data_IF_714339296759
#
_entry.id   IF_714339296759
#
_cell.length_a   1.000
_cell.length_b   1.000
_cell.length_c   1.000
_cell.angle_alpha   90.00
_cell.angle_beta   90.00
_cell.angle_gamma   90.00
#
_symmetry.space_group_name_H-M   'P 1'
#
loop_
_entity.id
_entity.type
_entity.pdbx_description
1 polymer ?
#
# COMPACT_ATOMS: atom_id res chain seq x y z
N UNK A 1 16.32 1.23 -16.52
CA UNK A 1 14.74 1.87 -16.89
C UNK A 1 14.08 0.35 -17.73
N UNK A 2 12.93 0.74 -17.39
CA UNK A 2 12.07 -0.31 -18.01
C UNK A 2 11.04 0.59 -19.30
N UNK A 3 10.71 -0.53 -20.24
CA UNK A 3 9.55 -0.35 -21.18
C UNK A 3 8.26 -0.40 -20.53
N UNK A 4 7.50 0.12 -20.69
CA UNK A 4 6.18 0.22 -20.28
C UNK A 4 5.21 -0.16 -21.58
N UNK A 5 5.22 -1.93 -21.62
CA UNK A 5 3.57 -2.39 -22.33
C UNK A 5 2.14 -2.01 -21.94
N UNK A 6 1.89 -1.06 -22.32
CA UNK A 6 0.48 -0.37 -21.94
C UNK A 6 -0.56 -1.77 -22.46
N UNK A 7 -0.83 -2.56 -21.39
CA UNK A 7 -2.06 -3.36 -21.21
C UNK A 7 -3.12 -3.47 -22.09
N UNK A 8 -4.10 -3.16 -22.75
CA UNK A 8 -4.49 -3.19 -24.03
C UNK A 8 -6.48 -2.93 -22.98
N UNK A 9 -6.60 -3.30 -22.31
CA UNK A 9 -7.40 -2.69 -20.99
C UNK A 9 -7.46 -1.37 -20.59
N UNK A 10 -5.95 -1.01 -19.91
CA UNK A 10 -6.17 0.10 -19.79
C UNK A 10 -5.87 1.24 -21.16
N UNK A 11 -5.68 0.78 -22.25
CA UNK A 11 -5.44 1.51 -23.05
C UNK A 11 -7.03 1.75 -23.87
N UNK A 12 -8.12 1.03 -23.67
CA UNK A 12 -8.87 1.01 -23.67
C UNK A 12 -9.69 1.93 -22.68
N UNK A 13 -9.79 1.85 -21.23
CA UNK A 13 -10.07 2.70 -20.45
C UNK A 13 -9.81 4.23 -20.50
N UNK A 14 -8.33 4.06 -21.04
CA UNK A 14 -7.85 5.84 -20.89
C UNK A 14 -8.41 6.14 -22.63
N UNK A 15 -8.61 5.22 -24.04
CA UNK A 15 -9.08 5.93 -24.69
C UNK A 15 -10.96 6.33 -24.81
N UNK A 16 -11.50 5.38 -23.95
CA UNK A 16 -12.98 5.89 -22.83
C UNK A 16 -12.99 7.36 -22.90
N UNK A 17 -12.12 7.78 -21.71
CA UNK A 17 -11.62 9.18 -21.35
C UNK A 17 -11.46 10.12 -21.90
N UNK A 18 -10.72 10.07 -23.40
CA UNK A 18 -10.66 10.72 -24.09
C UNK A 18 -9.30 11.03 -24.35
N UNK A 19 -8.32 10.20 -23.50
CA UNK A 19 -6.57 10.12 -23.51
C UNK A 19 -6.32 9.05 -23.72
N UNK A 20 -6.05 8.83 -25.39
CA UNK A 20 -5.91 7.04 -25.38
C UNK A 20 -4.20 6.92 -25.71
N UNK A 21 -3.51 6.62 -24.63
CA UNK A 21 -2.32 5.88 -24.37
C UNK A 21 -1.69 5.15 -25.74
N UNK A 22 -0.71 5.42 -25.88
CA UNK A 22 0.28 4.38 -27.19
C UNK A 22 0.61 2.73 -26.68
N UNK A 23 0.61 2.71 -27.56
CA UNK A 23 1.02 0.76 -27.00
C UNK A 23 2.64 0.29 -25.95
N UNK A 24 3.06 1.37 -26.38
CA UNK A 24 4.51 1.29 -25.53
C UNK A 24 5.44 2.99 -25.34
N UNK A 25 5.23 2.80 -23.84
CA UNK A 25 5.65 4.41 -23.22
C UNK A 25 7.31 3.73 -23.00
N UNK A 26 8.41 4.87 -23.42
CA UNK A 26 9.89 3.74 -22.99
C UNK A 26 10.11 4.69 -22.50
N UNK A 27 11.22 4.01 -21.94
CA UNK A 27 12.20 4.63 -20.09
C UNK A 27 11.85 6.19 -20.24
N UNK A 28 12.10 6.68 -19.23
CA UNK A 28 11.97 8.21 -19.16
C UNK A 28 11.24 8.80 -17.55
N UNK A 29 10.97 9.84 -17.93
CA UNK A 29 9.85 11.14 -16.76
C UNK A 29 8.51 10.41 -16.70
N UNK A 30 8.04 10.29 -18.00
CA UNK A 30 6.91 9.92 -18.22
C UNK A 30 6.41 8.53 -18.10
N UNK A 31 7.57 7.54 -18.04
CA UNK A 31 7.01 6.02 -17.82
C UNK A 31 6.37 6.00 -16.38
N UNK A 32 5.46 5.09 -15.87
CA UNK A 32 4.36 5.70 -14.81
C UNK A 32 5.39 4.31 -13.67
N UNK A 33 6.06 3.20 -14.56
CA UNK A 33 7.25 2.19 -14.03
C UNK A 33 7.95 2.57 -13.19
N UNK A 34 8.27 4.22 -13.59
CA UNK A 34 9.56 4.62 -12.69
C UNK A 34 11.18 3.81 -13.35
N UNK A 35 11.47 3.96 -12.43
CA UNK A 35 13.63 3.24 -13.23
C UNK A 35 13.40 2.05 -13.16
N UNK A 36 12.57 1.06 -12.15
CA UNK A 36 12.94 -0.54 -11.87
C UNK A 36 11.73 -1.27 -11.52
N UNK A 37 11.56 -2.51 -12.55
CA UNK A 37 10.45 -3.03 -12.45
C UNK A 37 11.55 -4.91 -11.64
N UNK A 38 10.48 -5.24 -11.20
CA UNK A 38 10.57 -6.55 -10.74
C UNK A 38 9.32 -7.52 -11.40
N UNK A 39 9.19 -8.43 -12.34
CA UNK A 39 7.91 -8.78 -12.84
C UNK A 39 7.63 -10.19 -11.67
N UNK A 40 6.46 -10.38 -11.67
CA UNK A 40 5.97 -11.04 -10.72
C UNK A 40 5.75 -12.86 -12.27
N UNK A 41 5.87 -13.68 -11.08
CA UNK A 41 5.15 -14.96 -11.84
C UNK A 41 3.91 -15.29 -11.98
N UNK A 42 3.13 -13.63 -11.62
CA UNK A 42 1.64 -13.58 -12.03
C UNK A 42 1.09 -13.29 -13.82
N UNK A 43 0.60 -13.35 -14.39
CA UNK A 43 0.81 -12.43 -15.85
C UNK A 43 0.44 -11.34 -15.28
N UNK A 44 1.11 -10.22 -15.87
CA UNK A 44 0.50 -8.60 -15.56
C UNK A 44 0.91 -8.20 -14.76
N UNK A 45 1.41 -8.37 -13.40
CA UNK A 45 1.32 -8.38 -12.17
C UNK A 45 3.00 -7.89 -12.09
N UNK A 46 3.06 -6.31 -11.16
CA UNK A 46 4.70 -6.10 -11.04
C UNK A 46 4.71 -5.55 -9.98
N UNK A 47 6.04 -5.61 -9.46
CA UNK A 47 6.68 -4.65 -8.07
C UNK A 47 7.23 -3.50 -8.93
N UNK A 48 7.09 -1.97 -9.01
CA UNK A 48 7.30 -1.16 -9.65
C UNK A 48 8.06 0.25 -8.91
N UNK A 49 8.78 1.14 -9.71
CA UNK A 49 8.66 2.64 -9.38
C UNK A 49 7.77 2.83 -9.72
N UNK A 50 7.23 4.68 -9.37
CA UNK A 50 6.74 5.56 -9.97
C UNK A 50 6.96 6.39 -10.21
N UNK A 51 6.51 7.33 -11.18
CA UNK A 51 7.23 9.24 -11.67
C UNK A 51 6.21 9.74 -10.86
N UNK A 52 5.16 9.04 -10.19
CA UNK A 52 4.08 9.66 -9.60
C UNK A 52 3.97 9.39 -7.92
N UNK A 53 4.89 9.95 -7.27
CA UNK A 53 5.32 9.58 -6.12
C UNK A 53 4.28 9.39 -4.70
N UNK A 54 3.22 10.71 -4.96
CA UNK A 54 2.18 11.00 -3.97
C UNK A 54 1.14 9.67 -4.30
N UNK A 55 1.14 8.71 -5.36
CA UNK A 55 0.16 7.17 -5.56
C UNK A 55 0.53 6.27 -4.86
N UNK A 56 1.92 6.13 -4.59
CA UNK A 56 2.43 5.05 -3.18
C UNK A 56 1.44 4.77 -2.34
N UNK A 57 1.14 3.57 -1.81
CA UNK A 57 0.06 3.03 -0.92
C UNK A 57 -1.32 3.50 -0.91
N UNK A 58 -1.71 4.21 -2.35
CA UNK A 58 -3.36 4.34 -2.53
C UNK A 58 -3.93 2.85 -3.43
N UNK A 59 -4.80 2.35 -3.65
CA UNK A 59 -5.29 1.34 -4.74
C UNK A 59 -5.65 2.06 -6.09
N UNK A 60 -4.93 2.88 -6.83
CA UNK A 60 -5.06 3.27 -8.05
C UNK A 60 -4.17 2.85 -9.62
N UNK A 61 -3.65 1.36 -8.91
CA UNK A 61 -3.82 0.18 -10.23
C UNK A 61 -4.52 -0.41 -10.25
N UNK A 62 -4.38 -1.70 -11.81
CA UNK A 62 -4.68 -2.61 -11.76
C UNK A 62 -3.97 -3.78 -11.14
N UNK A 63 -3.61 -3.51 -10.06
CA UNK A 63 -2.92 -4.82 -9.34
C UNK A 63 -1.44 -4.42 -9.14
N UNK A 64 -0.96 -3.72 -9.66
CA UNK A 64 0.77 -3.94 -9.51
C UNK A 64 1.14 -2.75 -8.10
N UNK A 65 2.36 -3.21 -7.35
CA UNK A 65 2.04 -2.62 -6.06
C UNK A 65 3.94 -1.99 -6.69
N UNK A 66 3.09 -0.65 -5.90
CA UNK A 66 4.18 1.04 -6.40
C UNK A 66 5.16 1.19 -5.23
N UNK A 67 6.12 0.65 -5.33
CA UNK A 67 6.79 1.45 -4.71
C UNK A 67 7.60 2.98 -4.63
N UNK A 68 7.83 3.51 -3.41
CA UNK A 68 9.14 5.10 -4.00
C UNK A 68 10.30 4.18 -5.02
N UNK A 69 10.47 5.70 -5.73
CA UNK A 69 12.17 5.61 -6.37
C UNK A 69 13.03 4.56 -5.90
N UNK A 70 13.18 5.54 -4.63
CA UNK A 70 14.18 5.07 -3.68
C UNK A 70 14.08 3.87 -3.66
N UNK A 71 13.15 3.32 -2.75
CA UNK A 71 12.66 2.12 -2.55
C UNK A 71 12.79 0.81 -3.38
N UNK A 72 12.45 1.10 -4.51
CA UNK A 72 12.43 0.07 -5.52
C UNK A 72 14.18 -0.21 -6.16
N UNK A 73 14.66 1.11 -5.86
CA UNK A 73 16.11 1.03 -6.53
C UNK A 73 16.78 -0.02 -5.70
N UNK A 74 16.47 0.12 -4.26
CA UNK A 74 16.90 -0.35 -3.05
C UNK A 74 17.04 -2.37 -3.23
N UNK A 75 15.49 -2.32 -3.42
CA UNK A 75 15.14 -3.76 -3.41
C UNK A 75 15.33 -4.52 -4.59
N UNK A 76 15.25 -3.72 -5.61
CA UNK A 76 15.90 -4.39 -6.58
C UNK A 76 17.37 -4.85 -6.85
N UNK A 77 18.42 -4.23 -5.94
CA UNK A 77 19.82 -4.28 -5.90
C UNK A 77 20.09 -5.62 -4.66
N UNK A 78 18.65 -5.95 -3.97
CA UNK A 78 18.77 -7.16 -2.81
C UNK A 78 17.83 -8.50 -3.38
N UNK A 79 17.28 -8.12 -4.53
CA UNK A 79 16.53 -9.46 -4.72
C UNK A 79 17.37 -10.28 -6.01
N UNK A 80 17.15 -11.87 -5.84
CA UNK A 80 17.47 -12.13 -6.92
C UNK A 80 16.64 -12.88 -7.93
N UNK A 81 16.72 -13.29 -9.28
CA UNK A 81 15.85 -13.78 -10.24
C UNK A 81 15.23 -15.15 -9.71
N UNK A 82 14.01 -15.31 -9.37
CA UNK A 82 13.73 -16.57 -8.34
C UNK A 82 13.47 -16.24 -7.44
N UNK A 83 13.46 -15.37 -6.48
CA UNK A 83 12.84 -14.84 -5.12
C UNK A 83 11.52 -15.21 -5.16
N UNK A 84 11.28 -15.75 -3.94
CA UNK A 84 9.47 -16.08 -3.80
C UNK A 84 9.53 -14.73 -2.75
N UNK A 85 7.98 -14.40 -3.49
CA UNK A 85 6.91 -13.65 -3.75
C UNK A 85 6.00 -13.89 -2.78
N UNK A 86 5.26 -13.74 -1.62
CA UNK A 86 4.06 -14.23 -0.88
C UNK A 86 3.24 -12.91 -0.21
N UNK A 87 2.36 -12.61 -1.06
CA UNK A 87 1.06 -11.44 -1.09
C UNK A 87 0.50 -11.99 -0.04
N UNK A 88 0.25 -11.21 1.64
CA UNK A 88 -0.81 -11.92 2.27
C UNK A 88 -1.86 -10.14 2.69
N UNK A 89 -2.91 -10.80 2.85
CA UNK A 89 -3.84 -10.16 3.80
C UNK A 89 -4.35 -10.61 4.69
N UNK A 90 -3.20 -10.27 5.76
CA UNK A 90 -3.38 -10.29 7.13
C UNK A 90 -3.39 -8.39 7.73
N UNK A 91 -4.31 -8.17 7.90
CA UNK A 91 -4.80 -6.63 8.36
C UNK A 91 -3.81 -6.22 9.58
N UNK A 92 -4.00 -7.55 10.44
CA UNK A 92 -3.07 -7.29 11.90
C UNK A 92 -2.09 -8.17 11.79
N UNK A 93 -0.54 -7.13 12.43
CA UNK A 93 0.42 -8.37 12.85
C UNK A 93 0.63 -7.82 14.30
N UNK A 94 1.27 -9.00 14.83
CA UNK A 94 2.20 -9.17 16.17
C UNK A 94 3.15 -9.69 15.76
N UNK A 95 4.18 -8.56 16.49
CA UNK A 95 5.74 -9.07 16.51
C UNK A 95 6.54 -9.01 18.11
N UNK A 96 7.33 -9.46 18.40
CA UNK A 96 7.91 -9.46 19.50
C UNK A 96 9.42 -8.67 19.18
N UNK A 97 9.92 -7.63 19.87
CA UNK A 97 11.73 -7.53 19.54
C UNK A 97 11.82 -6.20 20.81
N UNK A 98 13.18 -6.72 20.88
CA UNK A 98 13.93 -6.94 22.64
C UNK A 98 12.67 -6.50 24.11
N UNK A 99 12.17 -7.56 24.00
CA UNK A 99 10.64 -8.21 25.27
C UNK A 99 10.14 -7.59 24.94
N UNK A 100 9.45 -6.27 23.82
CA UNK A 100 8.18 -5.69 24.15
C UNK A 100 7.60 -5.91 22.73
N UNK A 101 5.96 -6.17 22.41
CA UNK A 101 5.15 -6.55 21.87
C UNK A 101 4.49 -5.14 20.87
N UNK A 102 4.54 -5.70 19.67
CA UNK A 102 4.16 -4.75 18.82
C UNK A 102 3.23 -5.39 18.21
N UNK A 103 1.99 -4.39 17.93
CA UNK A 103 0.90 -4.61 17.53
C UNK A 103 0.68 -3.68 16.25
N UNK A 104 0.42 -3.93 14.81
CA UNK A 104 0.58 -3.03 13.95
C UNK A 104 -1.18 -3.73 12.85
N UNK A 105 -1.78 -2.57 12.77
CA UNK A 105 -3.52 -2.95 12.15
C UNK A 105 -3.19 -1.96 10.95
N UNK A 106 -3.49 -2.48 10.04
CA UNK A 106 -3.92 -1.39 9.12
C UNK A 106 -5.61 -1.79 8.24
N UNK A 107 -6.32 -1.00 7.65
CA UNK A 107 -7.89 -1.04 7.18
C UNK A 107 -8.02 -2.35 6.43
N UNK A 108 -8.74 -3.12 6.90
CA UNK A 108 -9.15 -4.49 6.83
C UNK A 108 -9.72 -4.03 4.94
N UNK A 109 -9.68 -5.39 4.04
CA UNK A 109 -10.05 -4.98 2.67
C UNK A 109 -11.59 -5.34 3.12
N UNK A 110 -12.83 -4.66 1.85
CA UNK A 110 -13.86 -4.81 2.20
C UNK A 110 -14.74 -5.78 1.90
N UNK A 111 -13.88 -6.85 0.59
CA UNK A 111 -14.44 -7.92 0.32
C UNK A 111 -14.04 -9.11 0.89
N UNK A 112 -13.06 -9.06 2.03
CA UNK A 112 -12.65 -10.27 3.14
C UNK A 112 -13.91 -10.88 3.65
N UNK A 113 -13.78 -12.01 3.06
CA UNK A 113 -14.56 -12.89 3.73
C UNK A 113 -14.65 -13.62 5.11
N UNK A 114 -13.91 -12.76 5.57
CA UNK A 114 -13.54 -13.12 7.32
C UNK A 114 -13.43 -11.89 7.87
N UNK A 115 -14.38 -11.53 8.65
CA UNK A 115 -14.44 -10.19 9.05
C UNK A 115 -13.66 -9.51 10.52
N UNK A 116 -12.98 -8.57 10.51
CA UNK A 116 -11.84 -8.03 11.46
C UNK A 116 -12.05 -8.14 12.35
N UNK A 117 -12.93 -8.72 13.61
CA UNK A 117 -13.21 -9.08 14.72
C UNK A 117 -12.92 -10.79 14.84
N UNK A 118 -12.87 -11.34 13.76
CA UNK A 118 -12.83 -12.68 14.04
C UNK A 118 -10.99 -13.09 13.32
N UNK A 119 -10.46 -11.92 12.45
CA UNK A 119 -9.34 -12.08 12.03
C UNK A 119 -8.23 -11.88 13.51
N UNK A 120 -8.88 -10.87 14.13
CA UNK A 120 -8.13 -10.04 15.66
C UNK A 120 -7.93 -11.39 16.62
N UNK A 121 -8.99 -11.78 16.66
CA UNK A 121 -9.45 -13.28 17.71
C UNK A 121 -8.31 -14.18 17.61
N UNK A 122 -8.38 -14.66 16.19
CA UNK A 122 -7.74 -15.65 15.66
C UNK A 122 -6.25 -15.56 15.72
N UNK A 123 -6.03 -14.39 15.62
CA UNK A 123 -4.39 -13.40 16.16
C UNK A 123 -3.93 -13.60 17.60
N UNK A 124 -4.61 -13.07 18.08
CA UNK A 124 -4.64 -13.33 19.64
C UNK A 124 -4.32 -14.77 20.53
N UNK A 125 -5.37 -15.33 19.67
CA UNK A 125 -5.23 -16.64 19.86
C UNK A 125 -4.33 -17.70 19.74
N UNK A 126 -3.78 -17.37 18.35
CA UNK A 126 -2.42 -18.31 18.10
C UNK A 126 -1.57 -17.51 18.58
N UNK A 127 -1.33 -16.16 19.03
CA UNK A 127 -0.19 -15.22 19.80
C UNK A 127 0.15 -16.03 21.03
N UNK A 128 -0.84 -16.15 21.48
CA UNK A 128 -1.14 -16.57 23.07
C UNK A 128 -0.88 -18.35 23.32
N UNK A 129 -1.22 -18.99 22.40
CA UNK A 129 -0.90 -20.13 22.53
C UNK A 129 0.91 -20.74 22.11
N UNK A 130 1.37 -20.32 20.91
CA UNK A 130 2.52 -19.66 20.56
C UNK A 130 3.86 -19.40 21.83
N UNK A 131 3.73 -18.65 22.64
CA UNK A 131 3.91 -17.68 23.54
C UNK A 131 3.68 -17.56 24.96
N UNK A 132 4.27 -17.89 25.94
CA UNK A 132 4.34 -18.23 26.98
C UNK A 132 4.85 -17.18 28.37
N UNK A 133 4.61 -16.64 29.11
CA UNK A 133 3.34 -16.09 28.73
C UNK A 133 2.47 -16.01 27.78
N UNK A 134 1.45 -15.52 27.69
CA UNK A 134 0.85 -15.02 26.37
C UNK A 134 0.52 -13.63 26.45
N UNK A 135 -0.02 -13.02 25.99
CA UNK A 135 -0.59 -11.30 26.30
C UNK A 135 -1.57 -11.15 27.46
N UNK A 136 -0.73 -10.07 28.26
CA UNK A 136 -2.05 -9.91 29.40
C UNK A 136 -2.98 -8.99 29.14
N UNK A 137 -4.40 -9.36 29.98
CA UNK A 137 -5.75 -8.06 29.73
C UNK A 137 -5.18 -7.09 29.11
N UNK A 138 -4.33 -6.17 29.75
CA UNK A 138 -4.28 -4.54 29.57
C UNK A 138 -3.22 -4.97 28.10
N UNK A 139 -2.77 -5.38 27.54
CA UNK A 139 -2.16 -5.69 26.34
C UNK A 139 -2.99 -5.91 25.35
N UNK A 140 -4.03 -6.93 25.89
CA UNK A 140 -4.87 -7.47 24.87
C UNK A 140 -6.06 -6.03 24.45
N UNK A 141 -6.41 -5.49 25.64
CA UNK A 141 -7.35 -4.31 25.23
C UNK A 141 -6.68 -3.22 24.59
N UNK A 142 -5.13 -2.99 24.65
CA UNK A 142 -4.41 -2.02 24.32
C UNK A 142 -4.27 -2.25 22.47
N UNK A 143 -4.26 -3.72 22.37
CA UNK A 143 -4.13 -4.23 20.67
C UNK A 143 -5.28 -4.07 20.02
N UNK A 144 -6.72 -4.02 20.63
CA UNK A 144 -7.91 -3.74 20.32
C UNK A 144 -8.14 -2.51 19.95
N UNK A 145 -7.82 -1.66 20.58
CA UNK A 145 -7.69 -0.18 20.80
C UNK A 145 -6.91 0.17 19.26
N UNK A 146 -5.78 -0.13 19.47
CA UNK A 146 -4.76 -0.39 18.01
C UNK A 146 -5.81 -0.90 16.38
N UNK A 147 -6.22 -1.82 16.63
CA UNK A 147 -6.75 -2.47 15.30
C UNK A 147 -7.92 -1.70 15.14
N UNK A 148 -8.82 -0.53 16.11
CA UNK A 148 -9.67 -0.11 16.01
C UNK A 148 -9.01 1.21 15.33
N UNK A 149 -8.09 2.19 15.53
CA UNK A 149 -7.55 3.10 15.00
C UNK A 149 -7.22 2.62 13.24
N UNK A 150 -6.52 1.60 13.08
CA UNK A 150 -6.05 1.28 12.11
C UNK A 150 -4.81 2.11 11.44
N UNK A 151 -3.90 2.64 11.90
CA UNK A 151 -2.75 3.68 11.60
C UNK A 151 -2.29 3.20 10.82
N UNK A 152 -1.56 1.68 10.55
CA UNK A 152 -0.73 0.96 9.23
C UNK A 152 0.42 1.04 10.00
N UNK A 153 0.86 2.19 11.46
CA UNK A 153 2.15 1.61 12.31
C UNK A 153 2.20 0.81 13.25
N UNK A 154 3.37 -0.38 13.20
CA UNK A 154 3.79 -0.56 14.66
C UNK A 154 3.45 0.45 16.36
N UNK A 155 2.78 -0.47 16.98
CA UNK A 155 2.48 0.41 18.36
C UNK A 155 2.70 -0.84 19.17
N UNK A 156 3.43 -0.47 20.55
CA UNK A 156 3.69 -1.10 21.63
C UNK A 156 2.46 -1.49 22.22
N UNK A 157 2.03 -2.60 22.34
CA UNK A 157 0.94 -3.16 23.61
C UNK A 157 1.15 -2.91 25.06
N UNK A 158 2.40 -3.22 25.56
CA UNK A 158 2.26 -2.05 26.89
C UNK A 158 2.75 -1.17 27.30
N UNK A 159 2.89 -0.07 26.36
CA UNK A 159 2.95 1.31 26.67
C UNK A 159 1.84 1.95 26.13
N UNK A 160 1.51 3.14 27.17
CA UNK A 160 0.42 3.84 26.76
C UNK A 160 1.32 5.31 26.34
N UNK A 161 2.74 4.76 26.40
CA UNK A 161 3.36 6.23 25.56
C UNK A 161 3.76 6.19 24.56
N UNK A 162 3.12 6.36 23.64
CA UNK A 162 3.79 6.30 21.67
C UNK A 162 4.85 7.64 21.17
N UNK A 163 5.08 8.37 22.22
CA UNK A 163 6.05 9.24 22.12
C UNK A 163 7.30 8.07 22.46
N UNK A 164 7.74 7.01 22.61
CA UNK A 164 9.20 6.67 23.04
C UNK A 164 9.18 5.79 21.54
N UNK A 165 7.99 5.25 20.89
CA UNK A 165 8.29 4.77 19.64
C UNK A 165 8.75 5.65 18.66
N UNK A 166 7.90 6.65 18.44
CA UNK A 166 8.44 8.18 17.41
C UNK A 166 9.88 8.20 17.50
N UNK A 167 10.10 8.89 18.99
CA UNK A 167 11.45 8.86 19.13
C UNK A 167 12.64 7.87 18.82
N UNK A 168 12.21 6.14 18.73
CA UNK A 168 13.00 5.39 18.19
C UNK A 168 13.22 5.09 16.77
N UNK A 169 11.99 6.00 15.83
CA UNK A 169 11.47 5.83 14.64
C UNK A 169 12.66 6.34 13.72
N UNK A 170 13.32 5.53 12.70
CA UNK A 170 14.63 6.20 11.97
C UNK A 170 13.54 7.20 11.09
N UNK A 171 14.10 8.83 10.88
CA UNK A 171 13.57 9.40 10.03
C UNK A 171 13.50 9.00 8.65
N UNK A 172 13.26 8.25 8.06
CA UNK A 172 13.79 8.11 6.83
C UNK A 172 13.12 9.65 5.95
N UNK A 173 14.34 10.12 5.60
CA UNK A 173 14.11 11.21 4.97
C UNK A 173 13.57 10.59 3.57
N UNK A 174 12.49 11.61 3.10
CA UNK A 174 12.35 10.85 1.36
C UNK A 174 12.95 12.01 0.61
N UNK A 175 14.11 11.53 -0.30
CA UNK A 175 14.60 12.14 -0.83
C UNK A 175 14.28 12.83 -2.41
N UNK A 176 12.77 12.23 -2.29
CA UNK A 176 12.45 12.98 -4.03
C UNK A 176 11.84 14.33 -2.86
N UNK A 177 12.39 14.99 -4.47
CA UNK A 177 11.95 16.69 -4.57
C UNK A 177 10.71 16.28 -4.02
N UNK A 178 9.93 16.69 -3.54
CA UNK A 178 8.55 16.74 -3.63
C UNK A 178 7.99 18.07 -4.32
N UNK A 179 7.47 18.28 -5.01
CA UNK A 179 7.37 19.27 -6.24
C UNK A 179 6.49 20.50 -5.31
N UNK A 180 7.00 21.59 -4.56
CA UNK A 180 6.39 22.42 -3.66
C UNK A 180 4.72 22.74 -4.14
N UNK A 181 4.19 22.72 -5.39
CA UNK A 181 3.37 22.63 -6.29
C UNK A 181 3.18 21.76 -6.30
N UNK A 182 3.31 20.00 -6.05
CA UNK A 182 2.22 18.88 -6.13
C UNK A 182 0.98 18.76 -5.26
N UNK A 183 0.03 18.61 -5.52
CA UNK A 183 -1.00 18.61 -4.33
C UNK A 183 -1.33 17.37 -3.52
N UNK A 184 -1.35 17.86 -2.26
CA UNK A 184 -1.18 17.34 -0.88
C UNK A 184 -2.24 15.74 -1.01
N UNK A 185 -1.69 14.79 -0.56
CA UNK A 185 -2.56 13.56 -0.18
C UNK A 185 -4.37 13.88 -0.12
N UNK A 186 -5.21 15.23 0.18
CA UNK A 186 -6.34 15.53 0.42
C UNK A 186 -6.65 15.85 -0.33
N UNK A 187 -5.47 16.93 -1.20
CA UNK A 187 -6.43 17.71 -2.33
C UNK A 187 -6.05 16.35 -4.06
N UNK A 188 -5.42 15.45 -3.71
CA UNK A 188 -5.87 14.43 -4.47
C UNK A 188 -6.63 13.76 -4.23
N UNK A 189 -6.99 13.42 -3.27
CA UNK A 189 -8.64 12.58 -2.77
C UNK A 189 -9.81 13.20 -2.91
N UNK A 190 -10.07 15.00 -2.90
CA UNK A 190 -10.50 15.40 -3.09
C UNK A 190 -10.66 15.78 -4.84
N UNK A 191 -10.20 15.70 -5.47
CA UNK A 191 -10.07 15.81 -6.74
C UNK A 191 -10.54 14.67 -7.20
N UNK A 192 -9.81 13.15 -7.15
CA UNK A 192 -10.67 12.01 -7.18
C UNK A 192 -12.33 11.65 -6.94
N UNK A 193 -12.45 12.11 -6.28
CA UNK A 193 -13.96 12.08 -5.49
C UNK A 193 -14.59 13.22 -6.35
N UNK A 194 -14.23 14.48 -6.86
CA UNK A 194 -14.44 14.91 -7.48
C UNK A 194 -14.82 14.80 -9.17
N UNK A 195 -13.99 13.86 -9.65
CA UNK A 195 -13.83 13.33 -11.13
C UNK A 195 -14.40 12.09 -10.72
N UNK A 196 -14.65 11.54 -9.94
CA UNK A 196 -15.80 10.54 -9.98
C UNK A 196 -17.58 10.84 -9.60
N UNK A 197 -17.33 12.02 -8.65
CA UNK A 197 -19.03 12.24 -9.28
C UNK A 197 -19.30 12.81 -10.57
N UNK A 198 -18.05 13.62 -11.20
CA UNK A 198 -18.26 13.80 -12.16
C UNK A 198 -18.68 12.69 -13.43
N UNK A 199 -18.04 12.01 -13.43
CA UNK A 199 -18.16 10.64 -14.22
C UNK A 199 -19.83 10.14 -13.91
N UNK A 200 -20.19 10.13 -12.80
CA UNK A 200 -21.04 9.66 -12.57
C UNK A 200 -22.73 10.41 -12.91
N UNK A 201 -22.21 11.95 -13.09
CA UNK A 201 -23.40 12.90 -13.16
C UNK A 201 -23.39 13.04 -14.51
N UNK A 202 -22.75 12.67 -15.34
CA UNK A 202 -22.77 12.47 -17.21
C UNK A 202 -23.26 11.47 -17.53
N UNK A 203 -24.02 11.11 -17.41
CA UNK A 203 -24.45 9.56 -18.35
C UNK A 203 -24.92 9.96 -20.07
N UNK A 204 -23.93 10.09 -20.50
CA UNK A 204 -23.57 10.40 -21.26
C UNK A 204 -24.98 10.22 -22.14
N UNK A 205 -25.69 11.27 -23.56
CA UNK A 205 -26.79 11.15 -23.90
C UNK A 205 -26.58 9.60 -25.20
N UNK A 206 -27.03 9.05 -24.80
CA UNK A 206 -26.99 7.55 -25.72
C UNK A 206 -27.75 8.60 -26.72
N UNK A 207 -27.03 9.26 -27.89
CA UNK A 207 -27.91 9.09 -29.35
C UNK A 207 -27.65 8.20 -30.46
N UNK A 208 -29.38 7.95 -30.38
CA UNK A 208 -29.54 7.26 -31.50
C UNK A 208 -28.69 7.50 -32.91
#
# INVERSE_FOLDING_TARGET
DPHWYVPLSVRQEHAELGEPLPSVIPPGPENPLGHRVLKLDMPGYLIHGTNQPYGVGMRVSHGCIRLYPENIEYLYELVELGEKVTIINEPFLLAQQDGDIYFESHAPLEDDSVSPEQRLELLLENWNAANQPGLAEAEVQRAQAIAAAATGAPQRTASANDDEVLARARVVRNTVEVDPEAPTLAEVREMIDEAVREANEDPGEATD
#
